data_IF_425983969196
#
_entry.id   IF_425983969196
#
_cell.length_a   1.000
_cell.length_b   1.000
_cell.length_c   1.000
_cell.angle_alpha   90.00
_cell.angle_beta   90.00
_cell.angle_gamma   90.00
#
_symmetry.space_group_name_H-M   'P 1'
#
loop_
_entity.id
_entity.type
_entity.pdbx_description
1 polymer ?
#
# COMPACT_ATOMS: atom_id res chain seq x y z
N UNK A 1 13.04 -2.88 -0.06
CA UNK A 1 11.51 -1.66 0.27
C UNK A 1 10.71 -1.98 -0.69
N UNK A 2 10.54 -2.28 -1.94
CA UNK A 2 9.54 -2.52 -3.28
C UNK A 2 9.17 -3.91 -2.59
N UNK A 3 9.89 -4.58 -1.88
CA UNK A 3 9.36 -6.28 -1.85
C UNK A 3 8.14 -6.58 -1.04
N UNK A 4 7.88 -5.74 -0.28
CA UNK A 4 6.90 -5.66 1.46
C UNK A 4 5.68 -5.15 0.29
N UNK A 5 6.14 -4.36 -0.70
CA UNK A 5 4.72 -3.71 -1.59
C UNK A 5 4.40 -5.04 -2.59
N UNK A 6 4.84 -5.53 -3.07
CA UNK A 6 5.02 -7.21 -3.91
C UNK A 6 4.41 -8.33 -3.35
N UNK A 7 4.89 -8.29 -1.86
CA UNK A 7 4.39 -9.02 -1.08
C UNK A 7 2.73 -8.72 -0.46
N UNK A 8 2.25 -7.33 -0.29
CA UNK A 8 1.14 -7.14 -0.66
C UNK A 8 -0.08 -7.13 -1.66
N UNK A 9 0.68 -6.89 -2.81
CA UNK A 9 0.17 -7.08 -4.26
C UNK A 9 -0.10 -8.72 -3.94
N UNK A 10 0.43 -9.41 -3.93
CA UNK A 10 0.40 -11.36 -4.27
C UNK A 10 -0.53 -11.62 -3.20
N UNK A 11 -0.39 -11.13 -1.97
CA UNK A 11 -1.73 -11.00 -0.97
C UNK A 11 -2.73 -10.67 -1.49
N UNK A 12 -3.08 -9.50 -1.72
CA UNK A 12 -4.36 -9.10 -1.96
C UNK A 12 -5.05 -9.47 -2.95
N UNK A 13 -4.31 -10.13 -3.70
CA UNK A 13 -4.63 -10.83 -5.18
C UNK A 13 -5.09 -12.57 -5.01
N UNK A 14 -4.46 -12.79 -3.99
CA UNK A 14 -4.97 -13.94 -3.56
C UNK A 14 -6.49 -14.32 -2.73
N UNK A 15 -6.71 -12.79 -1.92
CA UNK A 15 -7.96 -13.26 -1.85
C UNK A 15 -8.89 -13.27 -2.70
N UNK A 16 -9.88 -15.03 -2.11
CA UNK A 16 -10.46 -15.34 -2.85
C UNK A 16 -12.34 -14.94 -2.46
N UNK A 17 -12.66 -14.55 -1.40
CA UNK A 17 -13.62 -14.18 -0.50
C UNK A 17 -14.90 -13.72 -1.60
N UNK A 18 -15.79 -14.37 -1.84
CA UNK A 18 -16.98 -13.76 -2.00
C UNK A 18 -17.76 -12.77 -1.05
N UNK A 19 -18.21 -13.22 0.20
CA UNK A 19 -18.10 -12.29 1.51
C UNK A 19 -17.38 -11.09 1.61
N UNK A 20 -17.72 -9.33 1.21
CA UNK A 20 -17.16 -8.44 1.77
C UNK A 20 -16.70 -8.41 2.70
N UNK A 21 -17.46 -9.22 3.60
CA UNK A 21 -16.58 -8.74 5.28
C UNK A 21 -15.21 -9.46 5.66
N UNK A 22 -15.32 -10.46 5.41
CA UNK A 22 -14.37 -11.40 5.06
C UNK A 22 -13.20 -11.15 4.06
N UNK A 23 -13.53 -10.44 3.16
CA UNK A 23 -12.38 -9.87 2.07
C UNK A 23 -11.70 -8.56 3.00
N UNK A 24 -12.80 -7.59 3.74
CA UNK A 24 -12.24 -6.88 4.42
C UNK A 24 -11.42 -6.92 5.66
N UNK A 25 -11.71 -7.40 6.43
CA UNK A 25 -10.79 -8.36 7.55
C UNK A 25 -9.68 -8.84 6.99
N UNK A 26 -9.34 -9.69 6.13
CA UNK A 26 -7.86 -9.94 5.53
C UNK A 26 -7.52 -8.80 4.85
N UNK A 27 -8.10 -8.26 3.97
CA UNK A 27 -7.15 -6.31 3.18
C UNK A 27 -6.81 -5.37 4.29
N UNK A 28 -7.65 -5.74 5.54
CA UNK A 28 -7.38 -4.28 6.16
C UNK A 28 -6.34 -4.96 6.89
N UNK A 29 -6.14 -6.47 7.62
CA UNK A 29 -4.72 -6.60 7.81
C UNK A 29 -3.58 -6.81 7.08
N UNK A 30 -3.80 -6.73 6.11
CA UNK A 30 -2.39 -6.76 4.27
C UNK A 30 -2.07 -5.07 4.36
N UNK A 31 -2.84 -4.56 4.76
CA UNK A 31 -2.97 -3.03 4.79
C UNK A 31 -2.02 -2.42 5.93
N UNK A 32 -2.28 -2.97 7.21
CA UNK A 32 -1.52 -2.64 8.59
C UNK A 32 0.26 -3.35 8.65
N UNK A 33 -0.22 -4.82 8.46
CA UNK A 33 1.27 -4.95 7.82
C UNK A 33 2.15 -4.14 7.15
N UNK A 34 1.49 -4.12 5.82
CA UNK A 34 2.23 -2.49 4.97
C UNK A 34 2.81 -1.44 5.45
N UNK A 35 1.67 -0.90 6.29
CA UNK A 35 1.98 0.39 7.21
C UNK A 35 2.92 0.44 7.99
N UNK A 36 3.10 -1.13 9.16
CA UNK A 36 4.27 -1.19 9.95
C UNK A 36 5.46 -1.08 9.04
N UNK A 37 5.00 -2.10 8.09
CA UNK A 37 6.93 -2.53 7.30
C UNK A 37 7.25 -0.84 6.99
N UNK A 38 6.53 -0.26 6.10
CA UNK A 38 6.82 1.12 5.72
C UNK A 38 6.77 2.41 6.60
N UNK A 39 5.95 2.14 7.56
CA UNK A 39 6.34 3.59 8.64
C UNK A 39 7.77 4.16 8.99
N UNK A 40 8.74 3.40 8.85
CA UNK A 40 10.26 3.65 9.39
C UNK A 40 10.50 4.61 8.00
N UNK A 41 10.14 4.63 6.90
CA UNK A 41 10.90 4.96 5.22
C UNK A 41 9.85 5.85 4.78
N UNK A 42 8.71 6.20 5.14
CA UNK A 42 7.25 6.33 4.22
C UNK A 42 7.78 7.94 4.42
N UNK A 43 7.27 8.73 3.70
CA UNK A 43 7.10 9.81 3.72
C UNK A 43 5.64 10.75 3.67
N UNK A 44 5.08 11.71 3.81
CA UNK A 44 3.85 12.04 4.21
C UNK A 44 2.44 11.56 2.72
N UNK A 45 3.06 11.58 1.50
CA UNK A 45 2.36 10.87 0.72
C UNK A 45 1.99 9.79 0.49
N UNK A 46 3.35 8.65 1.26
CA UNK A 46 2.98 7.21 1.61
C UNK A 46 2.12 6.93 2.26
N UNK A 47 2.14 7.97 3.77
CA UNK A 47 1.35 7.64 4.92
C UNK A 47 0.14 8.11 4.95
N UNK A 48 -0.52 9.18 3.66
CA UNK A 48 -1.27 9.40 3.71
C UNK A 48 -2.17 8.40 2.39
N UNK A 49 -1.70 8.37 1.72
CA UNK A 49 -1.90 6.96 1.01
C UNK A 49 -2.27 5.59 1.24
N UNK A 50 -1.70 5.30 2.49
CA UNK A 50 -1.99 3.91 3.21
C UNK A 50 -2.90 4.22 4.49
N UNK A 51 -3.62 5.64 4.59
CA UNK A 51 -4.60 5.69 5.53
C UNK A 51 -5.97 5.93 4.49
N UNK A 52 -5.53 6.43 3.11
CA UNK A 52 -7.04 6.36 2.19
C UNK A 52 -7.14 4.67 2.01
N UNK A 53 -6.23 3.83 2.02
CA UNK A 53 -6.33 2.42 1.47
C UNK A 53 -7.30 1.55 2.43
N UNK A 54 -6.88 2.02 3.80
CA UNK A 54 -7.82 1.53 4.97
C UNK A 54 -9.09 2.30 5.24
N UNK A 55 -9.63 3.34 5.21
CA UNK A 55 -10.34 4.04 4.84
C UNK A 55 -11.51 3.46 4.53
N UNK A 56 -10.99 3.66 3.03
CA UNK A 56 -12.21 3.16 2.08
C UNK A 56 -12.47 1.15 2.45
N UNK A 57 -11.31 0.58 2.33
CA UNK A 57 -11.20 -0.78 3.01
C UNK A 57 -12.34 -1.16 4.26
N UNK A 58 -12.50 -0.10 5.28
CA UNK A 58 -13.44 -1.02 6.36
C UNK A 58 -14.39 0.02 6.44
N UNK A 59 -14.59 1.49 5.90
CA UNK A 59 -15.51 1.97 5.87
C UNK A 59 -16.35 2.38 4.85
N UNK A 60 -16.11 1.90 3.37
CA UNK A 60 -17.02 1.58 2.30
C UNK A 60 -18.46 1.10 2.74
N UNK A 61 -19.34 1.13 2.11
CA UNK A 61 -20.35 0.75 2.64
C UNK A 61 -20.45 -0.99 1.92
N UNK A 62 -21.43 -1.66 2.62
CA UNK A 62 -21.23 -3.28 2.26
C UNK A 62 -21.86 -3.47 0.88
N UNK A 63 -22.38 -2.71 0.21
CA UNK A 63 -23.17 -2.89 -1.40
C UNK A 63 -21.72 -2.80 -2.57
N UNK A 64 -20.67 -2.50 -2.00
CA UNK A 64 -19.54 -2.45 -3.06
C UNK A 64 -18.74 -3.80 -3.19
N UNK A 65 -18.75 -4.05 -4.53
CA UNK A 65 -18.22 -5.26 -4.70
C UNK A 65 -16.99 -5.45 -4.48
N UNK A 66 -16.49 -6.84 -4.12
CA UNK A 66 -14.95 -7.19 -3.76
C UNK A 66 -14.26 -6.59 -4.92
N UNK A 67 -14.76 -7.06 -6.18
CA UNK A 67 -13.42 -7.00 -7.13
C UNK A 67 -13.28 -5.68 -7.88
N UNK A 68 -14.19 -4.34 -7.43
CA UNK A 68 -13.99 -3.42 -7.41
C UNK A 68 -12.75 -2.74 -6.08
N UNK A 69 -12.93 -3.19 -4.85
CA UNK A 69 -12.02 -2.84 -3.49
C UNK A 69 -10.78 -3.63 -4.57
N UNK A 70 -10.61 -4.63 -4.26
CA UNK A 70 -9.76 -5.53 -4.47
C UNK A 70 -8.77 -4.58 -6.19
N UNK A 71 -9.48 -4.59 -6.51
CA UNK A 71 -8.73 -3.74 -8.05
C UNK A 71 -8.52 -2.36 -7.89
N UNK A 72 -8.64 -1.90 -7.10
CA UNK A 72 -7.81 -0.26 -6.11
C UNK A 72 -6.86 -0.31 -5.72
N UNK A 73 -7.49 -1.59 -4.35
CA UNK A 73 -5.83 -1.96 -3.74
C UNK A 73 -5.03 -2.51 -4.86
N UNK A 74 -5.46 -2.91 -5.44
CA UNK A 74 -3.75 -3.71 -6.54
C UNK A 74 -3.33 -2.07 -7.83
N UNK A 75 -4.26 -1.11 -7.74
CA UNK A 75 -3.28 -0.24 -8.45
C UNK A 75 -2.89 1.08 -7.50
N UNK A 76 -3.46 1.17 -6.07
CA UNK A 76 -2.61 1.87 -5.01
C UNK A 76 -1.19 1.43 -4.70
N UNK A 77 -1.17 -0.42 -4.82
CA UNK A 77 -0.25 -0.87 -4.34
C UNK A 77 0.89 -0.63 -5.55
N UNK A 78 0.47 -0.35 -6.62
CA UNK A 78 1.61 0.18 -8.28
C UNK A 78 2.03 1.32 -7.94
N UNK A 79 0.85 2.47 -7.32
CA UNK A 79 1.42 3.56 -7.16
C UNK A 79 2.53 3.98 -5.54
N UNK A 80 2.34 3.07 -5.06
CA UNK A 80 3.07 3.17 -3.73
C UNK A 80 4.83 2.40 -4.29
N UNK A 81 4.73 1.55 -5.16
CA UNK A 81 5.83 1.21 -5.73
C UNK A 81 6.56 2.25 -6.31
N UNK A 82 5.91 3.33 -7.26
CA UNK A 82 6.86 4.56 -8.39
C UNK A 82 6.88 5.22 -7.18
N UNK A 83 5.69 5.74 -5.57
CA UNK A 83 6.05 6.65 -5.16
C UNK A 83 7.66 6.12 -3.99
N UNK A 84 8.24 4.72 -3.83
CA UNK A 84 9.37 4.36 -3.18
C UNK A 84 10.76 3.95 -4.21
N UNK A 85 10.05 4.14 -5.66
CA UNK A 85 10.84 4.27 -6.58
C UNK A 85 11.61 5.63 -6.91
N UNK A 86 10.83 6.81 -7.18
CA UNK A 86 10.98 7.78 -6.94
C UNK A 86 11.90 8.32 -6.02
N UNK A 87 11.49 7.69 -4.54
CA UNK A 87 12.31 8.34 -3.22
C UNK A 87 14.09 8.10 -3.01
N UNK A 88 13.80 6.51 -3.93
CA UNK A 88 15.59 6.10 -3.96
C UNK A 88 16.18 6.80 -5.05
N UNK A 89 15.39 6.76 -5.90
CA UNK A 89 16.25 7.95 -7.06
C UNK A 89 17.06 9.20 -6.32
N UNK A 90 15.93 9.85 -5.89
CA UNK A 90 16.21 11.58 -5.28
C UNK A 90 17.31 11.22 -4.11
N UNK A 91 17.31 9.91 -3.38
CA UNK A 91 17.91 9.99 -2.12
C UNK A 91 19.64 9.74 -2.91
N UNK A 92 19.71 8.94 -4.06
CA UNK A 92 20.84 8.24 -4.99
C UNK A 92 21.41 9.86 -5.34
N UNK A 93 20.61 10.89 -5.82
CA UNK A 93 20.87 12.38 -6.62
C UNK A 93 21.82 13.10 -5.66
N UNK A 94 21.73 12.84 -4.81
CA UNK A 94 22.24 14.17 -3.51
C UNK A 94 23.05 13.90 -3.45
N UNK A 95 24.05 15.14 -3.55
CA UNK A 95 25.36 15.21 -3.97
C UNK A 95 26.25 14.97 -2.18
N UNK A 96 26.74 13.79 -2.06
CA UNK A 96 27.47 14.45 -1.13
C UNK A 96 28.60 15.28 -1.42
N UNK A 97 28.06 16.25 -0.07
CA UNK A 97 29.01 17.31 0.52
C UNK A 97 30.25 16.77 0.56
N UNK A 98 31.68 17.02 0.36
CA UNK A 98 32.80 16.45 0.38
C UNK A 98 33.16 18.22 1.44
N UNK A 99 33.52 17.44 2.21
CA UNK A 99 33.74 18.05 3.47
C UNK A 99 34.58 18.98 3.85
N UNK A 100 35.65 19.87 3.26
CA UNK A 100 36.98 20.02 3.22
C UNK A 100 37.67 20.05 4.48
#
# INVERSE_FOLDING_TARGET
MTDIVNEFFEEIKSINDYDYGDFKRKANDCILRLKNNLAPFAGDNIHHKLSEMQMYTQFLPSGEDVAVTKKRLLNDAKYLQELLAAKKQDCESAPRSVEL
#
